data_IF_320666315142
#
_entry.id   IF_320666315142
#
_cell.length_a   1.000
_cell.length_b   1.000
_cell.length_c   1.000
_cell.angle_alpha   90.00
_cell.angle_beta   90.00
_cell.angle_gamma   90.00
#
_symmetry.space_group_name_H-M   'P 1'
#
loop_
_entity.id
_entity.type
_entity.pdbx_description
1 polymer ?
#
# COMPACT_ATOMS: atom_id res chain seq x y z
N UNK A 1 60.38 28.30 39.07
CA UNK A 1 60.37 26.89 38.93
C UNK A 1 58.35 26.60 38.64
N UNK A 2 57.66 26.30 37.60
CA UNK A 2 56.60 25.95 37.57
C UNK A 2 55.98 24.95 37.98
N UNK A 3 54.92 24.72 38.27
CA UNK A 3 54.34 23.99 39.06
C UNK A 3 53.45 22.93 38.11
N UNK A 4 53.44 21.43 38.05
CA UNK A 4 52.10 20.81 37.05
C UNK A 4 50.70 20.88 37.45
N UNK A 5 50.11 21.09 36.02
CA UNK A 5 48.18 21.14 36.45
C UNK A 5 48.74 19.71 36.09
N UNK A 6 47.89 19.29 36.75
CA UNK A 6 46.65 17.90 36.95
C UNK A 6 45.48 18.11 35.95
N UNK A 7 45.67 17.55 34.81
CA UNK A 7 44.30 17.33 33.90
C UNK A 7 43.44 16.18 34.62
N UNK A 8 42.59 15.91 34.61
CA UNK A 8 41.20 15.49 35.23
C UNK A 8 40.89 15.23 33.96
N UNK A 9 41.23 13.63 33.66
CA UNK A 9 40.01 13.13 32.36
C UNK A 9 38.62 12.92 32.99
N UNK A 10 37.39 13.03 32.74
CA UNK A 10 36.17 12.09 33.29
C UNK A 10 35.89 11.47 32.20
N UNK A 11 35.81 10.46 32.02
CA UNK A 11 35.51 9.07 31.39
C UNK A 11 33.93 9.40 31.55
N UNK A 12 33.29 9.58 30.34
CA UNK A 12 32.19 9.55 29.95
C UNK A 12 31.65 7.97 29.69
N UNK A 13 30.74 7.09 30.72
CA UNK A 13 30.54 6.08 30.20
C UNK A 13 29.16 6.09 29.54
N UNK A 14 28.83 5.96 28.58
CA UNK A 14 27.71 6.08 27.93
C UNK A 14 26.89 4.46 28.08
N UNK A 15 26.47 4.23 29.05
CA UNK A 15 25.78 3.22 29.30
C UNK A 15 24.56 3.22 28.57
N UNK A 16 24.70 2.18 27.03
CA UNK A 16 23.57 1.74 26.59
C UNK A 16 22.79 0.66 26.81
N UNK A 17 21.80 0.87 27.35
CA UNK A 17 20.89 -0.04 27.65
C UNK A 17 20.00 -0.44 26.64
N UNK A 18 20.62 -2.01 26.72
CA UNK A 18 20.39 -2.71 25.67
C UNK A 18 18.53 -3.52 26.57
N UNK A 19 17.61 -3.13 26.01
CA UNK A 19 16.67 -3.91 26.22
C UNK A 19 16.83 -5.21 26.35
N UNK A 20 16.96 -6.18 26.80
CA UNK A 20 16.54 -7.37 26.55
C UNK A 20 15.48 -7.67 26.65
N UNK A 21 14.46 -7.67 25.35
CA UNK A 21 13.28 -8.47 25.64
C UNK A 21 12.97 -9.53 25.77
N UNK A 22 12.92 -10.47 26.84
CA UNK A 22 12.84 -11.72 27.16
C UNK A 22 12.05 -12.72 26.24
N UNK A 23 12.46 -14.14 26.17
CA UNK A 23 12.46 -14.91 25.43
C UNK A 23 10.78 -15.60 25.52
N UNK A 24 10.39 -15.16 26.61
CA UNK A 24 8.98 -16.33 27.08
C UNK A 24 7.97 -14.70 26.30
N UNK A 25 8.00 -13.84 26.40
CA UNK A 25 6.81 -12.50 25.82
C UNK A 25 6.95 -12.90 24.36
N UNK A 26 8.65 -12.93 23.88
CA UNK A 26 7.83 -13.36 22.21
C UNK A 26 6.98 -14.63 22.15
N UNK A 27 7.45 -15.42 22.67
CA UNK A 27 6.39 -16.71 22.86
C UNK A 27 5.09 -17.07 22.66
N UNK A 28 4.95 -15.94 23.67
CA UNK A 28 3.54 -15.83 24.30
C UNK A 28 2.66 -14.96 23.20
N UNK A 29 3.52 -13.73 22.76
CA UNK A 29 3.11 -12.84 21.72
C UNK A 29 2.85 -14.01 20.14
N UNK A 30 3.89 -14.47 19.87
CA UNK A 30 3.72 -15.36 18.91
C UNK A 30 2.14 -16.31 18.52
N UNK A 31 2.11 -17.01 20.03
CA UNK A 31 0.96 -17.57 20.31
C UNK A 31 -0.35 -16.92 20.14
N UNK A 32 -0.44 -15.84 20.90
CA UNK A 32 -1.54 -14.89 20.45
C UNK A 32 -1.81 -14.38 19.23
N UNK A 33 -0.25 -14.16 18.49
CA UNK A 33 -1.03 -13.62 17.24
C UNK A 33 -1.47 -15.28 15.75
N UNK A 34 -1.14 -16.51 16.53
CA UNK A 34 -1.57 -17.11 15.82
C UNK A 34 -3.29 -17.58 16.38
N UNK A 35 -3.26 -17.68 17.67
CA UNK A 35 -4.95 -17.82 17.99
C UNK A 35 -5.45 -16.54 17.09
N UNK A 36 -5.43 -15.52 17.02
CA UNK A 36 -5.99 -14.65 16.65
C UNK A 36 -6.12 -14.68 14.86
N UNK A 37 -5.20 -15.54 14.18
CA UNK A 37 -4.79 -15.68 12.91
C UNK A 37 -5.72 -16.88 12.35
N UNK A 38 -4.97 -18.02 12.76
CA UNK A 38 -5.23 -19.14 12.00
C UNK A 38 -6.55 -19.64 12.11
N UNK A 39 -7.60 -19.16 12.92
CA UNK A 39 -9.09 -19.91 13.18
C UNK A 39 -9.64 -19.05 11.69
N UNK A 40 -9.46 -17.48 11.76
CA UNK A 40 -10.10 -16.93 10.42
C UNK A 40 -9.85 -16.96 9.09
N UNK A 41 -8.71 -17.38 9.12
CA UNK A 41 -7.66 -18.10 7.84
C UNK A 41 -7.84 -19.04 7.25
N UNK A 42 -8.17 -20.15 8.11
CA UNK A 42 -8.66 -21.90 8.14
C UNK A 42 -10.32 -21.22 7.59
N UNK A 43 -11.21 -20.72 7.84
CA UNK A 43 -12.48 -20.70 7.77
C UNK A 43 -12.42 -19.79 5.90
N UNK A 44 -12.02 -18.87 6.43
CA UNK A 44 -11.88 -17.92 4.82
C UNK A 44 -11.94 -18.92 3.41
N UNK A 45 -10.27 -19.53 3.68
CA UNK A 45 -9.68 -20.69 2.75
C UNK A 45 -10.86 -21.44 2.14
N UNK A 46 -11.36 -22.07 3.30
CA UNK A 46 -12.00 -23.47 3.09
C UNK A 46 -13.71 -22.46 2.29
N UNK A 47 -14.20 -21.86 3.04
CA UNK A 47 -15.18 -20.95 2.33
C UNK A 47 -15.08 -20.29 0.66
N UNK A 48 -13.93 -19.81 0.43
CA UNK A 48 -14.13 -19.40 -0.60
C UNK A 48 -12.82 -19.96 -1.62
N UNK A 49 -12.65 -21.28 -1.10
CA UNK A 49 -12.08 -22.33 -1.92
C UNK A 49 -10.29 -21.16 -2.21
N UNK A 50 -9.59 -21.27 -1.05
CA UNK A 50 -8.69 -20.35 -1.54
C UNK A 50 -7.18 -21.34 -1.41
N UNK A 51 -5.99 -21.77 -2.86
CA UNK A 51 -5.58 -22.45 -2.32
C UNK A 51 -4.13 -22.31 -1.31
N UNK A 52 -3.75 -21.07 -1.53
CA UNK A 52 -2.69 -20.79 -0.78
C UNK A 52 -2.47 -18.68 -0.45
N UNK A 53 -2.63 -18.94 1.45
CA UNK A 53 -2.36 -17.09 1.61
C UNK A 53 -1.24 -17.18 2.41
N UNK A 54 -0.28 -16.28 2.74
CA UNK A 54 0.57 -15.57 3.21
C UNK A 54 -0.51 -14.47 4.25
N UNK A 55 -0.05 -14.74 5.67
CA UNK A 55 -0.48 -13.43 6.70
C UNK A 55 0.30 -12.95 7.09
N UNK A 56 1.15 -11.47 7.12
CA UNK A 56 2.05 -10.84 7.71
C UNK A 56 1.31 -10.04 9.21
N UNK A 57 1.61 -9.86 10.23
CA UNK A 57 1.28 -9.38 10.91
C UNK A 57 2.41 -9.07 11.81
N UNK A 58 2.29 -7.22 12.24
CA UNK A 58 3.46 -6.42 13.58
C UNK A 58 2.15 -6.09 14.42
N UNK A 59 2.76 -6.57 15.75
CA UNK A 59 2.33 -6.26 16.88
C UNK A 59 4.00 -5.58 17.27
N UNK A 60 3.12 -4.09 18.20
CA UNK A 60 4.32 -3.27 18.56
C UNK A 60 5.69 -4.01 18.43
N UNK A 61 5.71 -3.10 17.09
CA UNK A 61 6.93 -3.60 16.19
C UNK A 61 7.62 -4.53 15.44
N UNK A 62 6.73 -5.96 16.20
CA UNK A 62 7.54 -7.14 15.92
C UNK A 62 6.60 -8.20 14.78
N UNK A 63 7.45 -8.82 13.58
CA UNK A 63 6.60 -9.21 12.82
C UNK A 63 6.40 -10.89 13.15
N UNK A 64 5.39 -10.90 12.91
CA UNK A 64 5.01 -13.01 12.49
C UNK A 64 4.34 -12.95 11.33
N UNK A 65 4.76 -14.39 10.35
CA UNK A 65 4.17 -14.45 9.47
C UNK A 65 3.67 -15.77 9.31
N UNK A 66 2.28 -16.11 8.56
CA UNK A 66 1.96 -17.45 8.89
C UNK A 66 1.58 -17.69 7.47
N UNK A 67 1.90 -18.72 6.89
CA UNK A 67 1.60 -19.54 5.80
C UNK A 67 0.84 -20.36 5.38
N UNK A 68 0.22 -20.54 4.82
CA UNK A 68 -1.31 -21.59 4.41
C UNK A 68 -1.28 -22.11 3.18
N UNK A 69 -1.62 -23.24 3.01
CA UNK A 69 -1.80 -23.97 1.44
C UNK A 69 -0.55 -24.20 0.42
N UNK A 70 -1.56 -24.11 -1.15
CA UNK A 70 0.12 -23.66 -1.75
C UNK A 70 0.24 -22.69 -2.98
N UNK A 71 1.62 -22.36 -3.34
CA UNK A 71 1.80 -21.62 -4.35
C UNK A 71 1.11 -21.89 -5.28
N UNK A 72 1.53 -23.11 -6.11
CA UNK A 72 0.85 -24.00 -7.18
C UNK A 72 0.31 -25.15 -7.23
N UNK A 73 -1.29 -25.43 -7.24
CA UNK A 73 -1.88 -26.33 -7.39
C UNK A 73 -1.73 -27.83 -8.23
N UNK A 74 -1.03 -27.09 -9.43
CA UNK A 74 0.16 -28.04 -10.39
C UNK A 74 0.89 -29.02 -9.52
N UNK A 75 1.91 -28.13 -8.94
CA UNK A 75 3.10 -28.60 -8.03
C UNK A 75 2.96 -29.24 -7.10
N UNK A 76 2.04 -28.63 -6.33
CA UNK A 76 1.86 -29.26 -4.61
C UNK A 76 2.99 -27.82 -3.99
N UNK A 77 3.67 -27.19 -4.89
CA UNK A 77 4.07 -26.29 -3.96
C UNK A 77 4.14 -25.37 -3.07
N UNK A 78 4.42 -25.38 -1.44
CA UNK A 78 3.68 -25.00 -0.40
C UNK A 78 4.25 -23.17 -0.34
N UNK A 79 3.40 -22.86 -0.03
CA UNK A 79 3.63 -21.20 0.42
C UNK A 79 4.37 -20.79 1.69
N UNK A 80 5.24 -20.35 1.15
CA UNK A 80 6.62 -20.10 2.18
C UNK A 80 6.62 -18.30 2.47
N UNK A 81 7.78 -18.13 3.35
CA UNK A 81 8.03 -16.90 3.30
C UNK A 81 8.75 -15.95 2.13
N UNK A 82 9.69 -17.06 1.43
CA UNK A 82 9.19 -16.44 0.17
C UNK A 82 8.64 -16.45 -1.09
N UNK A 83 7.57 -16.74 -1.04
CA UNK A 83 6.61 -16.72 -1.74
C UNK A 83 5.76 -14.87 -2.44
N UNK A 84 5.90 -14.93 -3.72
CA UNK A 84 5.83 -13.78 -4.37
C UNK A 84 4.29 -13.91 -4.66
N UNK A 85 3.45 -12.85 -3.97
CA UNK A 85 2.20 -12.46 -4.71
C UNK A 85 1.93 -11.31 -5.47
N UNK A 86 1.00 -11.05 -6.61
CA UNK A 86 0.62 -9.98 -6.93
C UNK A 86 -0.20 -9.22 -5.86
N UNK A 87 0.01 -8.27 -5.66
CA UNK A 87 -0.91 -7.45 -4.27
C UNK A 87 -1.63 -6.45 -5.06
N UNK A 88 -1.77 -6.28 -6.45
CA UNK A 88 -2.59 -5.48 -7.65
C UNK A 88 -3.19 -3.84 -7.01
N UNK A 89 -4.20 -3.47 -6.75
CA UNK A 89 -4.34 -1.96 -6.07
C UNK A 89 -3.96 -1.39 -4.54
N UNK A 90 -2.91 -2.66 -4.13
CA UNK A 90 -2.13 -2.25 -3.38
C UNK A 90 -0.74 -1.58 -3.29
N UNK A 91 -0.73 -2.06 -4.64
CA UNK A 91 0.59 -1.07 -5.15
C UNK A 91 0.66 0.57 -4.99
N UNK A 92 -0.76 0.93 -5.30
CA UNK A 92 -1.08 2.45 -5.58
C UNK A 92 -0.59 3.12 -4.15
N UNK A 93 -0.64 2.14 -3.00
CA UNK A 93 0.35 3.21 -1.84
C UNK A 93 1.50 3.26 -1.82
N UNK A 94 2.55 2.18 -2.59
CA UNK A 94 4.06 2.27 -2.94
C UNK A 94 3.87 3.75 -4.13
N UNK A 95 3.28 3.72 -5.07
CA UNK A 95 3.15 4.34 -5.86
C UNK A 95 2.96 5.97 -5.65
N UNK A 96 1.97 6.11 -4.37
CA UNK A 96 1.59 7.11 -3.76
C UNK A 96 2.85 8.13 -2.53
N UNK A 97 3.69 6.99 -2.34
CA UNK A 97 4.87 7.21 -1.50
C UNK A 97 5.60 7.43 -2.29
N UNK A 98 6.06 7.12 -3.59
CA UNK A 98 7.12 7.66 -4.38
C UNK A 98 6.54 9.30 -4.80
N UNK A 99 5.19 9.98 -5.09
CA UNK A 99 4.79 10.78 -5.27
C UNK A 99 5.38 11.45 -4.11
N UNK A 100 4.74 11.28 -3.17
CA UNK A 100 5.22 11.92 -1.98
C UNK A 100 6.75 12.13 -1.52
N UNK A 101 7.54 11.40 -1.70
CA UNK A 101 8.75 11.45 -1.47
C UNK A 101 9.55 12.83 -2.76
N UNK A 102 8.57 12.48 -4.05
CA UNK A 102 9.27 13.65 -5.11
C UNK A 102 8.85 14.71 -4.60
N UNK A 103 7.68 15.13 -3.56
CA UNK A 103 6.87 16.42 -3.30
C UNK A 103 7.92 16.94 -1.93
N UNK A 104 8.35 15.83 -0.87
CA UNK A 104 8.96 16.31 0.17
C UNK A 104 10.72 16.73 -0.50
N UNK A 105 11.11 15.97 -1.35
CA UNK A 105 12.72 16.67 -1.97
C UNK A 105 12.42 17.71 -2.81
N UNK A 106 10.88 18.37 -2.80
CA UNK A 106 11.39 19.26 -3.84
C UNK A 106 10.87 19.16 -5.29
N UNK A 107 10.87 18.26 -5.81
CA UNK A 107 11.63 17.77 -6.83
C UNK A 107 9.72 17.94 -7.93
N UNK A 108 8.53 17.32 -7.37
CA UNK A 108 7.24 18.12 -7.91
C UNK A 108 6.44 19.06 -6.58
N UNK A 109 5.82 19.38 -7.17
CA UNK A 109 4.50 19.97 -6.18
C UNK A 109 3.30 19.36 -6.98
N UNK A 110 2.48 19.03 -5.38
CA UNK A 110 1.00 18.37 -5.60
C UNK A 110 -0.23 19.39 -6.34
N UNK A 111 0.18 20.43 -6.07
CA UNK A 111 -0.79 21.74 -6.66
C UNK A 111 -0.28 21.90 -8.15
N UNK A 112 1.16 21.31 -8.81
CA UNK A 112 1.25 21.89 -10.23
C UNK A 112 0.57 20.78 -10.78
N UNK A 113 -0.02 21.26 -12.37
CA UNK A 113 -0.63 20.27 -13.45
C UNK A 113 0.22 18.68 -13.52
N UNK A 114 -0.32 17.57 -14.57
CA UNK A 114 0.57 16.88 -14.72
C UNK A 114 1.39 16.95 -15.84
N UNK A 115 1.63 18.11 -16.94
CA UNK A 115 1.79 18.46 -18.04
C UNK A 115 3.11 18.84 -17.65
N UNK A 116 3.50 19.46 -16.54
CA UNK A 116 4.80 20.05 -16.08
C UNK A 116 5.58 18.73 -16.20
N UNK A 117 5.34 17.45 -15.82
CA UNK A 117 6.36 16.42 -15.54
C UNK A 117 6.13 15.47 -16.70
N UNK A 118 5.09 15.69 -17.53
CA UNK A 118 4.67 14.61 -18.41
C UNK A 118 4.49 15.76 -19.65
N UNK A 119 4.85 16.11 -20.69
CA UNK A 119 5.17 16.87 -21.90
C UNK A 119 3.76 16.86 -22.82
N UNK A 120 3.85 15.59 -22.88
CA UNK A 120 2.73 14.82 -23.94
C UNK A 120 1.52 15.16 -23.08
N UNK A 121 0.47 15.49 -22.61
CA UNK A 121 -0.42 15.76 -21.41
C UNK A 121 -0.27 17.63 -21.51
N UNK A 122 0.04 18.22 -21.75
CA UNK A 122 0.55 19.83 -21.38
C UNK A 122 -0.46 20.58 -22.31
N UNK A 123 -1.16 21.62 -21.41
CA UNK A 123 -2.02 22.40 -22.19
C UNK A 123 -3.52 21.49 -22.36
N UNK A 124 -3.34 20.48 -22.34
CA UNK A 124 -4.98 19.97 -22.79
C UNK A 124 -6.10 19.71 -21.64
N UNK A 125 -7.31 19.06 -21.48
CA UNK A 125 -8.49 19.16 -20.65
C UNK A 125 -7.72 18.47 -19.40
N UNK A 126 -6.85 17.44 -19.39
CA UNK A 126 -6.21 16.82 -18.64
C UNK A 126 -5.56 17.37 -17.61
N UNK A 127 -4.96 18.93 -18.01
CA UNK A 127 -3.73 19.16 -17.43
C UNK A 127 -4.53 20.26 -16.44
N UNK A 128 -5.97 20.45 -16.47
CA UNK A 128 -6.74 21.45 -15.22
C UNK A 128 -6.70 21.14 -14.08
N UNK A 129 -6.36 19.59 -13.85
CA UNK A 129 -6.20 19.09 -12.66
C UNK A 129 -5.15 19.02 -12.10
N UNK A 130 -4.75 19.20 -10.26
CA UNK A 130 -3.06 19.21 -9.95
C UNK A 130 -2.78 17.56 -9.83
N UNK A 131 -1.60 17.52 -9.43
CA UNK A 131 -1.00 16.02 -9.02
C UNK A 131 -2.04 15.50 -7.83
N UNK A 132 -2.27 16.43 -6.97
CA UNK A 132 -3.34 15.75 -6.02
C UNK A 132 -4.22 15.19 -6.30
N UNK A 133 -4.92 15.76 -7.05
CA UNK A 133 -6.60 15.33 -7.87
C UNK A 133 -6.44 13.81 -8.61
N UNK A 134 -4.95 13.64 -9.17
CA UNK A 134 -4.50 11.78 -9.71
C UNK A 134 -4.24 11.15 -8.78
N UNK A 135 -3.73 11.73 -7.45
CA UNK A 135 -2.97 10.75 -6.60
C UNK A 135 -4.79 10.60 -5.56
N UNK A 136 -5.41 11.12 -5.78
CA UNK A 136 -6.90 11.20 -5.13
C UNK A 136 -8.01 11.10 -5.95
N UNK A 137 -8.05 10.61 -7.33
CA UNK A 137 -9.14 10.27 -7.94
C UNK A 137 -9.99 11.46 -8.12
N UNK A 138 -9.46 12.47 -7.95
CA UNK A 138 -11.06 13.42 -7.96
C UNK A 138 -9.87 14.43 -8.82
N UNK A 139 -9.63 14.35 -10.15
CA UNK A 139 -9.36 14.44 -11.47
C UNK A 139 -10.27 15.21 -12.50
N UNK A 140 -11.99 14.14 -12.03
CA UNK A 140 -12.78 14.38 -12.88
C UNK A 140 -13.30 13.15 -14.13
N UNK A 141 -13.54 12.44 -13.38
CA UNK A 141 -14.11 11.43 -14.07
C UNK A 141 -13.42 10.37 -14.81
N UNK A 142 -11.93 10.24 -14.34
CA UNK A 142 -11.24 9.46 -14.86
C UNK A 142 -11.89 8.12 -15.00
N UNK A 143 -11.69 6.44 -15.65
CA UNK A 143 -12.51 5.43 -15.87
C UNK A 143 -11.63 4.56 -14.85
N UNK A 144 -12.06 3.81 -14.49
CA UNK A 144 -11.92 2.45 -13.60
C UNK A 144 -10.25 2.20 -14.56
N UNK A 145 -10.37 1.80 -15.42
CA UNK A 145 -9.59 0.77 -16.26
C UNK A 145 -9.61 2.12 -17.73
N UNK A 146 -8.09 2.20 -18.02
CA UNK A 146 -8.33 2.50 -20.17
C UNK A 146 -9.34 1.77 -21.01
N UNK A 147 -10.03 1.90 -21.35
CA UNK A 147 -10.80 1.05 -22.89
C UNK A 147 -10.29 0.19 -23.20
N UNK A 148 -10.72 -1.48 -23.74
CA UNK A 148 -9.92 -2.05 -24.23
C UNK A 148 -8.97 -1.90 -25.53
N UNK A 149 -9.59 -0.71 -26.00
CA UNK A 149 -9.03 -0.54 -27.47
C UNK A 149 -7.31 0.17 -27.02
N UNK A 150 -7.34 1.17 -25.99
CA UNK A 150 -6.08 1.28 -25.61
C UNK A 150 -5.15 0.49 -25.29
N UNK A 151 -3.95 0.20 -26.24
CA UNK A 151 -2.84 -0.60 -26.46
C UNK A 151 -1.76 0.02 -27.04
N UNK A 152 -0.95 0.10 -25.72
CA UNK A 152 0.56 0.74 -26.04
C UNK A 152 0.44 2.27 -25.62
N UNK A 153 1.59 2.58 -25.24
CA UNK A 153 2.30 4.16 -25.30
C UNK A 153 1.34 5.08 -26.08
N UNK A 154 0.87 5.21 -27.36
CA UNK A 154 0.92 5.84 -27.60
C UNK A 154 -0.90 5.74 -27.90
N UNK A 155 -1.79 5.13 -27.65
CA UNK A 155 -2.75 4.72 -27.62
C UNK A 155 -3.26 5.72 -26.64
N UNK A 156 -2.30 5.24 -25.59
CA UNK A 156 -2.57 5.70 -23.77
C UNK A 156 -2.55 6.92 -23.82
N UNK A 157 -1.27 8.04 -23.89
CA UNK A 157 -1.94 9.43 -24.47
C UNK A 157 -2.13 9.88 -25.42
N UNK A 158 -2.53 9.50 -26.36
CA UNK A 158 -3.76 9.70 -27.33
C UNK A 158 -5.09 9.67 -26.56
N UNK A 159 -5.62 8.62 -25.68
CA UNK A 159 -7.09 8.51 -24.58
C UNK A 159 -6.58 9.81 -23.57
N UNK A 160 -5.52 10.27 -22.91
CA UNK A 160 -5.68 11.26 -22.12
C UNK A 160 -5.40 12.70 -22.57
N UNK A 161 -4.89 13.35 -23.89
CA UNK A 161 -4.91 14.22 -24.82
C UNK A 161 -6.79 14.72 -25.19
N UNK A 162 -7.44 13.48 -25.05
CA UNK A 162 -8.72 14.00 -25.96
C UNK A 162 -9.53 13.22 -24.99
N UNK A 163 -9.53 12.91 -23.36
CA UNK A 163 -10.15 12.84 -22.11
C UNK A 163 -10.42 13.96 -22.09
N UNK A 164 -12.10 14.59 -21.74
CA UNK A 164 -12.57 15.44 -21.14
C UNK A 164 -13.03 15.07 -19.62
N UNK A 165 -13.06 15.94 -18.89
CA UNK A 165 -13.72 15.86 -17.49
C UNK A 165 -15.34 16.09 -17.47
N UNK A 166 -15.79 14.87 -16.94
CA UNK A 166 -17.22 14.85 -16.37
C UNK A 166 -17.51 16.24 -15.49
N UNK A 167 -16.60 15.85 -14.76
CA UNK A 167 -16.88 17.01 -13.54
C UNK A 167 -15.83 18.37 -13.30
N UNK A 168 -15.60 18.66 -12.56
CA UNK A 168 -14.77 19.87 -12.28
C UNK A 168 -13.44 19.02 -11.31
N UNK A 169 -12.35 19.14 -11.36
CA UNK A 169 -11.58 18.52 -10.22
C UNK A 169 -11.91 19.18 -8.93
N UNK A 170 -11.50 18.07 -8.23
CA UNK A 170 -11.88 18.25 -6.71
C UNK A 170 -13.28 17.62 -6.31
N UNK A 171 -14.23 17.85 -7.28
CA UNK A 171 -15.91 17.65 -7.01
C UNK A 171 -16.14 16.49 -6.70
N UNK A 172 -15.91 15.19 -7.72
CA UNK A 172 -16.18 13.92 -7.23
C UNK A 172 -14.95 12.74 -7.42
N UNK A 173 -14.98 11.37 -6.29
CA UNK A 173 -13.85 10.99 -6.71
C UNK A 173 -14.54 10.00 -7.79
N UNK A 174 -13.41 9.38 -8.43
CA UNK A 174 -13.64 8.49 -9.20
C UNK A 174 -12.70 6.98 -9.08
N UNK A 175 -12.83 6.57 -8.49
CA UNK A 175 -11.48 5.16 -8.20
C UNK A 175 -11.07 4.59 -9.62
N UNK A 176 -9.33 5.10 -10.18
CA UNK A 176 -9.13 5.30 -11.44
C UNK A 176 -7.57 4.91 -11.06
N UNK A 177 -7.18 3.74 -12.69
CA UNK A 177 -6.34 3.35 -12.83
C UNK A 177 -5.04 4.43 -13.88
N UNK A 178 -6.07 4.87 -14.86
CA UNK A 178 -5.27 5.80 -15.43
C UNK A 178 -5.08 7.36 -14.32
N UNK A 179 -5.81 7.43 -13.54
CA UNK A 179 -5.88 8.57 -12.73
C UNK A 179 -4.02 8.48 -12.03
N UNK A 180 -4.34 7.61 -11.18
CA UNK A 180 -3.44 7.34 -10.05
C UNK A 180 -1.80 7.16 -10.91
N UNK A 181 -1.81 6.36 -12.31
CA UNK A 181 -0.71 6.03 -13.41
C UNK A 181 -0.46 7.61 -13.82
N UNK A 182 -1.16 8.08 -14.32
CA UNK A 182 -0.25 9.57 -14.50
C UNK A 182 0.59 10.64 -13.56
N UNK A 183 -0.17 9.89 -12.44
CA UNK A 183 0.64 10.57 -11.21
C UNK A 183 1.93 9.81 -10.78
N UNK A 184 2.18 8.29 -10.43
CA UNK A 184 3.03 7.99 -10.73
C UNK A 184 4.05 7.66 -11.65
N UNK A 185 3.40 8.30 -13.05
CA UNK A 185 4.44 8.63 -13.95
C UNK A 185 5.08 10.04 -13.84
N UNK A 186 4.30 11.07 -13.63
CA UNK A 186 4.55 12.41 -12.81
C UNK A 186 5.96 12.73 -12.10
N UNK A 187 5.61 11.50 -11.27
CA UNK A 187 6.56 11.64 -10.13
C UNK A 187 7.84 10.82 -10.36
N UNK A 188 7.82 9.78 -11.15
CA UNK A 188 8.98 9.47 -11.75
C UNK A 188 10.27 10.37 -12.56
N UNK A 189 9.43 10.90 -13.53
CA UNK A 189 9.62 11.70 -14.10
C UNK A 189 10.68 12.91 -13.76
N UNK A 190 9.72 13.61 -12.47
CA UNK A 190 10.40 14.62 -11.84
C UNK A 190 11.66 14.05 -11.12
N UNK A 191 11.14 12.80 -10.57
CA UNK A 191 12.41 12.57 -10.31
C UNK A 191 14.06 11.92 -11.16
N UNK A 192 13.62 12.56 -12.63
CA UNK A 192 15.19 11.64 -13.84
C UNK A 192 14.73 10.12 -13.63
N UNK A 193 14.16 9.59 -13.38
CA UNK A 193 13.89 7.97 -13.31
C UNK A 193 12.91 7.57 -14.17
N UNK A 194 13.09 6.58 -15.03
CA UNK A 194 11.61 5.20 -15.30
C UNK A 194 11.66 4.76 -14.34
N UNK A 195 9.91 4.82 -14.09
CA UNK A 195 9.09 4.20 -12.79
C UNK A 195 9.51 2.91 -12.33
N UNK A 196 10.10 1.97 -12.95
CA UNK A 196 10.63 1.04 -12.30
C UNK A 196 11.60 1.09 -11.23
N UNK A 197 12.75 2.09 -12.07
CA UNK A 197 13.63 1.88 -11.70
C UNK A 197 13.51 3.18 -10.55
N UNK A 198 12.66 3.93 -10.04
CA UNK A 198 12.39 4.72 -9.22
C UNK A 198 11.98 3.92 -7.78
N UNK A 199 10.71 3.13 -8.69
CA UNK A 199 10.47 2.11 -7.10
C UNK A 199 11.05 1.35 -6.70
N UNK A 200 11.99 0.86 -7.54
CA UNK A 200 13.34 -0.59 -6.85
C UNK A 200 14.42 0.42 -5.75
N UNK A 201 14.78 1.19 -6.50
CA UNK A 201 15.89 2.35 -6.02
C UNK A 201 15.69 3.31 -4.77
N UNK A 202 14.84 3.44 -5.06
CA UNK A 202 14.06 4.85 -3.82
C UNK A 202 13.21 4.07 -3.01
N UNK A 203 12.09 3.33 -2.92
CA UNK A 203 11.19 2.78 -2.46
C UNK A 203 11.02 1.46 -1.87
N UNK A 204 11.59 0.27 -2.42
CA UNK A 204 11.69 -0.92 -2.19
C UNK A 204 13.28 -0.64 -1.22
N UNK A 205 14.10 0.29 -1.65
CA UNK A 205 15.05 0.03 -1.10
C UNK A 205 15.12 0.75 0.26
N UNK A 206 14.44 1.60 0.13
CA UNK A 206 14.15 2.81 1.55
C UNK A 206 13.35 1.54 2.70
N UNK A 207 12.29 0.44 2.40
CA UNK A 207 11.39 -0.27 3.10
C UNK A 207 12.35 -1.35 2.90
N UNK A 208 13.12 -1.90 2.88
CA UNK A 208 14.67 -3.28 2.73
C UNK A 208 13.28 -4.15 1.87
N UNK A 209 12.38 -3.84 1.33
CA UNK A 209 11.84 -4.89 -0.12
C UNK A 209 12.67 -5.43 -0.57
N UNK A 210 13.27 -6.15 -0.43
CA UNK A 210 14.47 -7.36 -1.31
C UNK A 210 14.12 -8.03 -2.28
N UNK A 211 12.41 -9.00 -1.85
CA UNK A 211 11.66 -9.78 -2.67
C UNK A 211 10.68 -9.16 -3.24
N UNK A 212 10.73 -7.57 -3.52
CA UNK A 212 9.58 -6.89 -4.36
C UNK A 212 10.31 -6.83 -5.60
N UNK A 213 9.26 -6.54 -6.85
CA UNK A 213 9.54 -6.52 -7.90
C UNK A 213 8.36 -5.52 -8.88
N UNK A 214 8.79 -5.03 -9.86
CA UNK A 214 7.58 -4.67 -10.97
C UNK A 214 7.36 -6.22 -11.83
N UNK A 215 8.50 -6.49 -12.31
CA UNK A 215 9.15 -7.56 -12.76
C UNK A 215 10.04 -8.56 -12.21
N UNK A 216 9.04 -9.76 -12.14
CA UNK A 216 9.36 -10.81 -11.40
C UNK A 216 11.15 -11.65 -11.98
N UNK A 217 12.39 -11.66 -11.68
CA UNK A 217 13.56 -11.49 -12.72
C UNK A 217 13.24 -12.73 -12.22
N UNK A 218 14.12 -13.80 -13.83
CA UNK A 218 14.30 -15.13 -13.39
C UNK A 218 14.79 -16.23 -12.14
N UNK A 219 15.68 -15.58 -11.47
CA UNK A 219 16.18 -15.68 -10.33
C UNK A 219 15.25 -15.89 -9.18
N UNK A 220 13.64 -15.32 -9.20
CA UNK A 220 12.68 -15.30 -8.34
C UNK A 220 11.74 -16.41 -8.76
N UNK A 221 11.86 -16.89 -9.79
CA UNK A 221 10.51 -17.23 -10.59
C UNK A 221 9.88 -18.23 -10.25
N UNK A 222 10.65 -18.88 -9.45
CA UNK A 222 10.18 -20.83 -8.88
C UNK A 222 9.35 -19.74 -7.25
N UNK A 223 9.73 -18.71 -6.78
CA UNK A 223 8.81 -17.81 -5.71
C UNK A 223 7.33 -17.64 -6.27
N UNK A 224 7.38 -17.19 -7.24
CA UNK A 224 6.28 -16.65 -7.78
C UNK A 224 5.11 -17.32 -8.20
N UNK A 225 4.06 -17.24 -7.27
CA UNK A 225 3.14 -18.13 -7.24
C UNK A 225 2.02 -18.36 -8.44
N UNK A 226 1.17 -18.88 -8.54
CA UNK A 226 0.42 -19.30 -9.49
C UNK A 226 -1.02 -18.48 -8.88
N UNK A 227 -1.96 -17.50 -9.68
CA UNK A 227 -3.21 -16.83 -9.34
C UNK A 227 -3.87 -17.82 -9.99
N UNK A 228 -5.65 -18.13 -9.45
CA UNK A 228 -6.25 -18.93 -9.64
C UNK A 228 -7.75 -18.01 -9.99
N UNK A 229 -8.14 -18.45 -10.96
CA UNK A 229 -9.75 -18.09 -11.42
C UNK A 229 -10.29 -18.86 -11.92
N UNK A 230 -11.39 -19.89 -11.21
CA UNK A 230 -11.79 -20.42 -11.13
C UNK A 230 -10.50 -21.48 -10.78
N UNK A 231 -10.55 -22.80 -11.82
CA UNK A 231 -9.40 -23.82 -11.64
C UNK A 231 -7.89 -23.63 -12.72
N UNK A 232 -8.39 -22.53 -13.71
CA UNK A 232 -7.03 -21.77 -14.29
C UNK A 232 -5.71 -21.46 -13.07
N UNK A 233 -4.76 -21.78 -13.19
CA UNK A 233 -3.94 -20.78 -13.30
C UNK A 233 -3.33 -19.50 -14.02
N UNK A 234 -3.53 -18.51 -13.71
CA UNK A 234 -3.07 -17.10 -14.14
C UNK A 234 -1.84 -16.24 -13.74
N UNK A 235 -1.69 -15.63 -14.31
CA UNK A 235 -1.07 -14.35 -13.56
C UNK A 235 -1.25 -13.19 -14.53
N UNK A 236 -0.71 -11.58 -13.99
CA UNK A 236 -1.56 -10.54 -14.34
C UNK A 236 -0.83 -10.23 -15.95
N UNK A 237 -1.60 -9.60 -16.88
CA UNK A 237 -1.35 -9.53 -18.51
C UNK A 237 -0.70 -8.12 -18.12
N UNK A 238 0.38 -7.31 -18.16
CA UNK A 238 0.83 -5.98 -18.74
C UNK A 238 -0.13 -5.46 -18.94
N UNK A 239 -0.20 -4.24 -18.55
CA UNK A 239 -1.57 -3.12 -19.55
C UNK A 239 -0.93 -1.35 -19.34
N UNK A 240 -1.22 -1.02 -19.98
CA UNK A 240 -0.81 0.68 -19.79
C UNK A 240 -1.12 0.95 -18.38
N UNK A 241 -0.43 1.87 -17.80
CA UNK A 241 0.00 2.23 -16.43
C UNK A 241 0.06 1.13 -15.29
N UNK A 242 0.10 -0.64 -15.88
CA UNK A 242 0.32 -1.59 -14.74
C UNK A 242 1.55 -1.45 -13.49
N UNK A 243 2.30 -0.84 -13.76
CA UNK A 243 3.76 -0.52 -12.99
C UNK A 243 3.05 0.23 -12.04
N UNK A 244 2.38 1.12 -12.49
CA UNK A 244 1.92 2.42 -11.59
C UNK A 244 0.82 1.84 -10.43
N UNK A 245 0.33 1.34 -10.93
CA UNK A 245 -1.53 1.23 -10.50
C UNK A 245 -1.80 -0.27 -9.84
N UNK A 246 -1.35 -1.58 -10.20
CA UNK A 246 -1.43 -2.99 -9.95
C UNK A 246 0.18 -3.58 -9.95
N UNK A 247 0.71 -3.27 -10.78
CA UNK A 247 1.98 -4.03 -10.94
C UNK A 247 3.39 -4.83 -10.09
N UNK A 248 3.07 -4.31 -8.57
CA UNK A 248 3.95 -4.75 -8.03
C UNK A 248 3.25 -6.18 -7.32
N UNK A 249 4.75 -6.87 -7.28
CA UNK A 249 4.81 -8.31 -6.97
C UNK A 249 5.69 -8.36 -5.78
N UNK A 250 4.99 -9.29 -4.74
CA UNK A 250 6.27 -8.85 -3.29
C UNK A 250 5.48 -10.76 -2.47
N UNK A 251 6.60 -10.35 -1.30
CA UNK A 251 5.84 -11.30 -0.25
C UNK A 251 5.07 -10.54 0.44
N UNK A 252 4.36 -11.26 1.69
CA UNK A 252 4.35 -11.00 2.84
C UNK A 252 4.86 -10.27 3.70
N UNK A 253 5.93 -10.83 3.89
CA UNK A 253 7.33 -10.30 4.88
C UNK A 253 7.57 -9.00 4.18
N UNK A 254 7.97 -8.68 2.65
CA UNK A 254 8.35 -7.24 2.24
C UNK A 254 7.41 -5.94 3.12
N UNK A 255 5.76 -6.62 2.46
CA UNK A 255 4.70 -5.86 2.26
C UNK A 255 4.77 -5.52 3.93
N UNK A 256 4.67 -6.06 4.69
CA UNK A 256 4.77 -6.23 6.41
C UNK A 256 5.72 -5.04 6.59
N UNK A 257 7.16 -5.18 6.39
CA UNK A 257 7.94 -3.77 5.98
C UNK A 257 7.46 -2.64 6.07
N UNK A 258 6.99 -2.19 5.13
CA UNK A 258 6.36 -1.10 4.65
C UNK A 258 4.94 -0.73 5.07
N UNK A 259 4.55 -1.29 5.78
CA UNK A 259 3.22 -1.32 6.99
C UNK A 259 3.53 -1.02 8.05
N UNK A 260 4.50 -1.48 9.05
CA UNK A 260 5.40 -1.30 9.71
C UNK A 260 6.12 0.23 9.83
N UNK A 261 6.68 0.40 8.66
CA UNK A 261 6.84 2.34 8.33
C UNK A 261 6.12 3.46 8.51
N UNK A 262 4.93 1.97 7.99
CA UNK A 262 3.90 3.55 7.59
C UNK A 262 2.67 3.53 9.38
N UNK A 263 3.18 2.64 10.16
CA UNK A 263 2.80 2.24 11.57
C UNK A 263 3.50 3.18 12.64
N UNK A 264 4.65 3.19 12.03
CA UNK A 264 5.63 4.11 13.15
C UNK A 264 6.49 4.65 11.99
N UNK A 265 6.37 6.12 11.35
CA UNK A 265 7.26 6.40 10.77
C UNK A 265 8.62 7.01 11.06
N UNK A 266 8.74 7.14 12.51
CA UNK A 266 9.50 7.39 12.90
C UNK A 266 10.99 6.82 12.71
N UNK A 267 10.98 5.72 12.59
CA UNK A 267 11.71 4.50 11.99
C UNK A 267 12.31 4.78 10.70
N UNK A 268 11.65 5.91 10.01
CA UNK A 268 12.48 6.63 8.60
C UNK A 268 13.43 7.65 9.06
N UNK A 269 13.58 8.23 8.08
CA UNK A 269 14.65 9.41 8.01
C UNK A 269 13.97 10.52 6.89
N UNK A 270 14.60 11.96 7.06
CA UNK A 270 14.24 13.18 6.42
C UNK A 270 13.66 13.00 5.20
N UNK A 271 13.35 13.03 3.96
CA UNK A 271 12.04 12.85 2.79
C UNK A 271 11.90 11.77 3.09
N UNK A 272 11.87 10.52 3.58
CA UNK A 272 11.46 9.51 3.29
C UNK A 272 9.84 9.43 4.36
N UNK A 273 10.38 9.83 5.70
CA UNK A 273 9.66 9.50 6.89
C UNK A 273 8.64 11.31 6.43
N UNK A 274 8.62 12.08 5.87
CA UNK A 274 7.94 12.69 5.62
C UNK A 274 6.80 12.97 4.82
N UNK A 275 7.42 11.40 3.66
CA UNK A 275 6.66 11.17 2.37
C UNK A 275 5.65 10.19 2.75
N UNK A 276 5.69 9.33 4.18
CA UNK A 276 5.38 8.36 4.60
C UNK A 276 3.86 9.18 5.16
N UNK A 277 4.18 9.97 6.05
CA UNK A 277 3.28 10.89 6.78
C UNK A 277 2.22 11.92 5.98
N UNK A 278 2.76 12.27 4.54
CA UNK A 278 2.26 12.77 3.63
C UNK A 278 1.04 11.89 3.37
N UNK A 279 1.04 10.51 2.99
CA UNK A 279 0.35 9.83 2.65
C UNK A 279 -0.45 9.41 3.62
N UNK A 280 -0.80 9.86 4.84
CA UNK A 280 -1.66 9.70 5.77
C UNK A 280 -2.77 10.61 6.04
N UNK A 281 -1.93 12.01 5.49
CA UNK A 281 -3.28 13.22 5.69
C UNK A 281 -4.54 12.91 4.89
N UNK A 282 -5.80 13.09 5.70
CA UNK A 282 -7.00 12.90 5.61
C UNK A 282 -7.74 14.27 4.01
N UNK A 283 -7.84 13.81 2.99
CA UNK A 283 -8.32 14.96 1.87
C UNK A 283 -9.66 14.89 1.83
N UNK A 284 -10.29 14.36 1.25
CA UNK A 284 -11.53 13.78 0.86
C UNK A 284 -12.53 13.18 1.52
N UNK A 285 -13.09 13.67 2.10
CA UNK A 285 -14.64 12.65 2.54
C UNK A 285 -15.63 11.76 1.82
N UNK A 286 -15.52 10.82 1.34
CA UNK A 286 -16.68 10.35 0.53
C UNK A 286 -17.30 9.17 0.95
N UNK A 287 -18.24 9.49 1.78
CA UNK A 287 -19.20 9.04 2.87
C UNK A 287 -18.69 8.11 3.99
N UNK A 288 -18.05 6.90 4.06
CA UNK A 288 -17.67 6.96 5.50
C UNK A 288 -16.41 6.74 5.63
N UNK A 289 -15.64 6.65 4.27
CA UNK A 289 -14.27 6.37 3.31
C UNK A 289 -13.48 8.21 3.84
N UNK A 290 -12.94 8.52 4.61
CA UNK A 290 -11.73 9.33 3.87
C UNK A 290 -10.70 9.24 2.83
N UNK A 291 -10.24 9.61 2.30
CA UNK A 291 -9.06 9.67 0.79
C UNK A 291 -7.79 10.38 1.15
N UNK A 292 -7.10 9.32 1.43
CA UNK A 292 -5.86 9.87 1.38
C UNK A 292 -4.92 9.99 0.30
N UNK A 293 -3.77 9.86 0.23
CA UNK A 293 -2.64 9.53 -0.82
C UNK A 293 -2.73 7.50 -0.66
N UNK A 294 -2.95 7.28 -1.60
CA UNK A 294 -3.12 5.83 -1.51
C UNK A 294 -3.53 4.58 -0.91
N UNK A 295 -4.16 5.63 0.91
CA UNK A 295 -4.45 4.70 1.84
C UNK A 295 -5.91 5.74 1.76
N UNK A 296 -6.41 4.46 2.37
CA UNK A 296 -8.29 4.62 2.52
C UNK A 296 -8.19 4.70 4.18
N UNK A 297 -8.93 5.75 4.68
CA UNK A 297 -8.81 6.03 6.49
C UNK A 297 -10.23 6.27 7.06
N UNK A 298 -10.12 5.73 8.28
CA UNK A 298 -11.51 5.70 9.18
C UNK A 298 -10.80 6.30 10.19
N UNK A 299 -11.92 6.85 11.22
CA UNK A 299 -11.85 7.39 12.21
C UNK A 299 -11.91 5.70 13.09
N UNK A 300 -10.97 5.36 14.42
CA UNK A 300 -10.78 4.26 15.15
C UNK A 300 -10.98 4.77 16.08
N UNK A 301 -11.51 3.79 17.30
CA UNK A 301 -12.36 2.45 16.56
C UNK A 301 -13.44 2.47 15.80
N UNK A 302 -13.59 2.12 14.70
CA UNK A 302 -14.17 2.02 13.81
C UNK A 302 -15.17 0.12 13.42
N UNK A 303 -16.48 0.76 13.09
CA UNK A 303 -17.27 -0.80 13.02
C UNK A 303 -16.92 -1.29 11.75
N UNK A 304 -17.11 -2.45 11.91
CA UNK A 304 -17.20 -3.83 10.72
C UNK A 304 -17.90 -2.88 9.16
N UNK A 305 -19.45 -2.92 9.69
CA UNK A 305 -19.93 -1.62 8.83
C UNK A 305 -19.37 -0.77 8.15
N UNK A 306 -18.78 0.20 8.57
CA UNK A 306 -18.49 1.05 8.50
C UNK A 306 -17.29 0.83 7.29
N UNK A 307 -16.42 -0.21 7.54
CA UNK A 307 -14.63 -0.76 6.47
C UNK A 307 -15.82 -1.26 5.77
N UNK A 308 -16.80 -2.33 5.82
CA UNK A 308 -17.55 -2.80 4.40
C UNK A 308 -18.07 -1.48 3.33
N UNK A 309 -18.62 -0.36 4.06
CA UNK A 309 -18.82 0.40 3.58
C UNK A 309 -18.32 1.34 2.22
N UNK A 310 -17.02 1.24 3.11
CA UNK A 310 -16.22 2.33 2.42
C UNK A 310 -15.06 1.45 1.28
N UNK A 311 -15.66 0.27 1.36
CA UNK A 311 -14.22 -0.80 0.54
C UNK A 311 -15.69 -1.51 -0.45
N UNK A 312 -17.30 -0.93 -0.33
CA UNK A 312 -18.43 -1.51 -0.84
C UNK A 312 -17.67 -0.91 -2.85
N UNK A 313 -18.54 -1.53 -3.91
CA UNK A 313 -18.67 -1.80 -5.41
C UNK A 313 -18.91 -0.09 -5.56
N UNK A 314 -19.89 0.48 -5.05
CA UNK A 314 -20.53 1.65 -5.38
C UNK A 314 -19.53 2.55 -5.06
N UNK A 315 -18.65 2.75 -4.43
CA UNK A 315 -17.77 3.42 -3.48
C UNK A 315 -16.22 3.33 -4.62
N UNK A 316 -15.74 2.03 -5.27
CA UNK A 316 -14.92 1.52 -6.02
C UNK A 316 -15.21 1.98 -7.06
N UNK A 317 -16.78 1.82 -7.69
CA UNK A 317 -16.60 1.84 -9.28
C UNK A 317 -17.49 2.49 -9.82
N UNK A 318 -18.29 3.52 -8.85
CA UNK A 318 -18.96 4.85 -9.04
C UNK A 318 -18.80 6.10 -9.03
N UNK A 319 -18.94 7.16 -9.40
CA UNK A 319 -18.44 8.53 -9.08
C UNK A 319 -19.43 8.72 -7.68
N UNK A 320 -18.53 9.72 -7.20
CA UNK A 320 -18.98 9.71 -5.21
C UNK A 320 -18.92 11.50 -5.56
N UNK A 321 -20.12 11.94 -5.02
CA UNK A 321 -19.56 13.26 -4.24
C UNK A 321 -18.45 13.80 -3.68
N UNK A 322 -17.84 14.22 -3.03
CA UNK A 322 -16.63 14.71 -1.84
C UNK A 322 -17.13 16.28 -2.04
N UNK A 323 -16.18 15.95 -0.35
CA UNK A 323 -16.34 16.66 0.73
C UNK A 323 -14.65 17.03 1.13
N UNK A 324 -14.11 18.32 0.65
CA UNK A 324 -13.11 18.13 0.28
C UNK A 324 -12.47 18.50 2.12
N UNK A 325 -11.54 18.24 3.35
CA UNK A 325 -11.23 18.05 4.68
C UNK A 325 -10.14 19.35 4.65
N UNK A 326 -9.93 20.22 5.64
CA UNK A 326 -9.43 21.03 6.03
C UNK A 326 -7.84 20.13 6.51
N UNK A 327 -6.66 20.98 5.39
CA UNK A 327 -5.34 20.23 6.00
C UNK A 327 -4.67 19.32 7.00
N UNK A 328 -5.05 20.17 8.40
CA UNK A 328 -5.32 19.72 9.48
C UNK A 328 -6.87 19.33 9.91
N UNK A 329 -6.43 17.87 9.93
CA UNK A 329 -7.73 17.15 10.74
C UNK A 329 -6.56 16.83 11.78
N UNK A 330 -7.62 16.71 13.00
CA UNK A 330 -7.18 16.48 14.31
C UNK A 330 -6.72 14.99 14.40
N UNK A 331 -5.53 15.05 16.00
CA UNK A 331 -4.75 13.97 15.97
C UNK A 331 -5.90 12.66 16.63
N UNK A 332 -6.71 12.86 16.16
CA UNK A 332 -7.88 11.81 16.10
C UNK A 332 -7.43 9.95 15.88
N UNK A 333 -7.19 8.93 15.84
CA UNK A 333 -6.70 7.91 15.79
C UNK A 333 -7.56 6.99 14.49
N UNK A 334 -6.49 7.13 13.81
CA UNK A 334 -7.40 6.04 12.43
C UNK A 334 -7.10 4.58 12.31
N UNK A 335 -7.48 4.41 11.57
CA UNK A 335 -7.31 2.90 10.87
C UNK A 335 -7.30 3.45 9.52
N UNK A 336 -6.31 2.88 8.58
CA UNK A 336 -5.67 2.75 7.33
C UNK A 336 -6.22 1.37 6.51
N UNK A 337 -6.56 1.69 5.44
CA UNK A 337 -6.49 0.05 4.81
C UNK A 337 -6.31 0.62 3.17
N UNK A 338 -5.87 -0.82 2.55
CA UNK A 338 -6.03 -0.73 0.75
C UNK A 338 -6.70 -1.85 0.63
N UNK A 339 -7.51 -2.33 -0.31
CA UNK A 339 -7.47 -3.62 -0.90
C UNK A 339 -6.75 -3.66 -2.14
N UNK A 340 -6.59 -5.12 -2.81
CA UNK A 340 -5.73 -5.10 -4.08
C UNK A 340 -6.25 -6.26 -4.72
N UNK A 341 -6.56 -6.50 -5.82
CA UNK A 341 -6.80 -7.45 -6.85
C UNK A 341 -6.21 -7.35 -8.17
N UNK A 342 -5.42 -8.96 -8.89
CA UNK A 342 -5.66 -8.87 -9.82
C UNK A 342 -6.56 -10.33 -10.61
N UNK A 343 -6.51 -10.42 -11.43
CA UNK A 343 -7.25 -11.67 -12.28
C UNK A 343 -7.52 -13.36 -11.03
N UNK A 344 -5.51 -13.25 -10.63
CA UNK A 344 -5.83 -14.41 -10.09
C UNK A 344 -5.25 -14.33 -8.63
N UNK A 345 -5.39 -13.04 -8.25
CA UNK A 345 -4.96 -12.97 -6.83
C UNK A 345 -5.87 -11.91 -6.00
N UNK A 346 -5.92 -12.04 -4.42
CA UNK A 346 -6.56 -10.63 -3.82
C UNK A 346 -5.73 -10.58 -2.52
N UNK A 347 -5.23 -9.59 -2.22
CA UNK A 347 -4.47 -8.34 -1.01
C UNK A 347 -5.09 -7.51 -0.75
N UNK A 348 -4.99 -7.35 0.52
CA UNK A 348 -5.24 -6.41 1.69
C UNK A 348 -4.30 -6.14 2.62
N UNK A 349 -4.25 -4.91 2.72
CA UNK A 349 -3.74 -4.47 4.32
C UNK A 349 -4.22 -3.50 4.91
N UNK A 350 -4.10 -3.58 6.68
CA UNK A 350 -4.16 -2.55 7.39
C UNK A 350 -3.46 -2.03 8.26
N UNK A 351 -3.38 -0.95 8.97
CA UNK A 351 -2.85 -0.85 10.21
C UNK A 351 -3.35 0.61 10.91
N UNK A 352 -3.23 0.13 12.31
CA UNK A 352 -3.90 1.13 13.61
C UNK A 352 -2.52 1.76 13.91
N UNK A 353 -1.94 2.91 13.62
CA UNK A 353 -0.75 3.39 14.53
C UNK A 353 -0.61 3.36 16.21
N UNK A 354 -2.08 3.69 16.66
CA UNK A 354 -1.99 3.96 17.79
C UNK A 354 -2.37 2.78 18.70
N UNK A 355 -2.81 1.52 18.06
CA UNK A 355 -2.45 0.30 18.49
C UNK A 355 -1.09 -0.42 17.93
N UNK A 356 -0.19 -0.27 17.56
CA UNK A 356 1.27 -0.44 16.99
C UNK A 356 0.77 -1.68 16.19
N UNK A 357 -0.22 -1.84 15.44
CA UNK A 357 -0.86 -3.02 14.31
C UNK A 357 -0.44 -2.63 13.21
N UNK A 358 -0.09 -3.67 12.56
CA UNK A 358 -0.21 -3.69 11.07
C UNK A 358 -0.62 -5.29 10.50
N UNK A 359 -1.75 -5.38 9.53
CA UNK A 359 -1.81 -6.46 9.43
C UNK A 359 -1.35 -6.54 7.27
N UNK A 360 -1.22 -7.45 6.97
CA UNK A 360 -1.07 -7.96 5.80
C UNK A 360 -1.72 -9.27 4.81
N UNK A 361 -2.28 -9.52 4.39
CA UNK A 361 -3.21 -10.77 4.00
C UNK A 361 -2.82 -10.95 2.36
N UNK A 362 -2.39 -11.99 1.88
CA UNK A 362 -2.01 -11.99 0.26
C UNK A 362 -2.38 -13.25 0.35
N UNK A 363 -2.96 -13.61 -1.11
CA UNK A 363 -4.21 -14.86 -1.39
C UNK A 363 -3.72 -15.12 -3.03
N UNK A 364 -3.31 -16.20 -3.44
CA UNK A 364 -3.13 -16.88 -4.72
C UNK A 364 -5.04 -16.59 -5.38
N UNK A 365 -5.61 -16.27 -4.73
CA UNK A 365 -6.98 -16.16 -5.81
C UNK A 365 -7.90 -15.06 -5.12
N UNK A 366 -8.51 -14.02 -6.40
CA UNK A 366 -9.19 -13.36 -5.69
C UNK A 366 -10.57 -12.98 -5.92
N UNK A 367 -10.45 -13.68 -4.39
CA UNK A 367 -11.71 -13.40 -3.58
C UNK A 367 -12.61 -12.46 -2.95
N UNK A 368 -13.81 -12.62 -2.89
CA UNK A 368 -14.95 -11.21 -2.29
C UNK A 368 -14.21 -10.38 -1.16
N UNK A 369 -14.14 -8.91 -1.63
CA UNK A 369 -13.43 -7.78 -0.87
C UNK A 369 -14.18 -7.88 0.53
N UNK A 370 -15.75 -7.78 0.63
CA UNK A 370 -16.04 -7.91 1.95
C UNK A 370 -15.45 -8.99 2.75
N UNK A 371 -15.27 -10.35 1.88
CA UNK A 371 -14.50 -11.30 3.06
C UNK A 371 -12.78 -10.67 3.86
N UNK A 372 -12.75 -10.26 2.88
CA UNK A 372 -11.13 -9.78 3.47
C UNK A 372 -10.94 -8.71 4.12
N UNK A 373 -11.72 -7.44 4.60
CA UNK A 373 -12.27 -6.69 5.26
C UNK A 373 -12.40 -7.28 6.64
N UNK A 374 -13.32 -8.21 6.33
CA UNK A 374 -14.18 -9.25 7.89
C UNK A 374 -13.09 -10.09 8.12
N UNK A 375 -12.57 -10.46 7.82
CA UNK A 375 -11.22 -11.32 8.38
C UNK A 375 -10.34 -10.32 8.79
N UNK A 376 -9.44 -8.97 8.07
CA UNK A 376 -8.34 -8.64 8.97
C UNK A 376 -9.64 -7.67 9.91
N UNK A 377 -10.92 -7.17 10.02
CA UNK A 377 -11.49 -6.76 11.20
C UNK A 377 -11.63 -7.51 12.63
N UNK A 378 -11.72 -8.35 12.20
CA UNK A 378 -11.65 -10.03 13.23
C UNK A 378 -10.48 -10.04 13.77
N UNK A 379 -9.48 -10.61 12.92
CA UNK A 379 -7.99 -10.38 13.39
C UNK A 379 -7.49 -9.28 14.36
N UNK A 380 -7.87 -7.89 13.60
CA UNK A 380 -7.36 -6.75 14.68
C UNK A 380 -8.61 -6.92 15.71
N UNK A 381 -9.54 -7.05 15.87
CA UNK A 381 -10.09 -7.08 17.08
C UNK A 381 -9.85 -8.13 18.11
N UNK A 382 -9.63 -9.73 17.37
CA UNK A 382 -8.62 -10.48 18.71
C UNK A 382 -7.23 -9.71 19.36
N UNK A 383 -6.83 -9.14 18.26
CA UNK A 383 -5.14 -9.15 18.79
C UNK A 383 -5.29 -7.44 19.68
N UNK A 384 -6.24 -6.42 19.90
CA UNK A 384 -6.83 -6.06 20.52
C UNK A 384 -7.66 -6.44 21.45
N UNK A 385 -8.49 -7.20 22.02
CA UNK A 385 -9.18 -7.61 23.37
C UNK A 385 -7.85 -8.20 23.95
N UNK A 386 -6.63 -9.16 22.91
CA UNK A 386 -6.26 -10.34 24.02
C UNK A 386 -4.55 -9.11 24.53
N UNK A 387 -4.48 -7.81 24.43
CA UNK A 387 -3.53 -6.94 25.29
C UNK A 387 -3.03 -7.81 25.94
N UNK A 388 -1.48 -7.74 26.54
CA UNK A 388 -1.31 -8.13 27.88
C UNK A 388 -1.67 -6.85 28.78
#
# INVERSE_FOLDING_TARGET
MPSPHRQIFLSLACFASSILVSPVAFADDAARVSRAVEPVIARLMAQYAVPGMAVAISVQGRAYVSNFGVASQESGQPVTDSTIFEIGSLSKTLTATLGAYAEATGKLSFADPAGKYVPEVRGKAIDRATLLNFGTYTAGGLPLQFPDAVEGRKAMFDYYTDWVPTAPPGSIRQYSNPSLGLFGLAASNSLGLGFDNAMESIIFAAFGMTSTFITVPERAANNYAWGYRGDKAVRVNPGPMDAQTYGVKTTAADMLRFVQANVDPSTLSGPMQKAVLMTQVGLFRVGPLVQGLGWEQYTYPTSREWLLGGNAAEVVFKAQPVEKLPAKEGDEPRLFNKTGSTGGFGAYALFVPTEKIGIVMLANKNYPVPARVEAAHAILTALVANKP
#
